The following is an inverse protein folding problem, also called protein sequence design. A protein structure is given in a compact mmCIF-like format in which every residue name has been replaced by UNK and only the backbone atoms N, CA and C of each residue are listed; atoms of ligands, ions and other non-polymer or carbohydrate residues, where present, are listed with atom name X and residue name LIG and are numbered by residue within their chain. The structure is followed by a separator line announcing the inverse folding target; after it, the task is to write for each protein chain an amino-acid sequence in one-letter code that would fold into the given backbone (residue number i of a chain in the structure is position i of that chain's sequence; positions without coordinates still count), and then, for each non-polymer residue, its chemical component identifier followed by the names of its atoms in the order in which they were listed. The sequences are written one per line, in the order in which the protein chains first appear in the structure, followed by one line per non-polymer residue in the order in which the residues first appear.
data_IF_338098547811
#
_entry.id   IF_338098547811
#
_cell.length_a   1.000
_cell.length_b   1.000
_cell.length_c   1.000
_cell.angle_alpha   90.00
_cell.angle_beta   90.00
_cell.angle_gamma   90.00
#
_symmetry.space_group_name_H-M   'P 1'
#
loop_
_entity.id
_entity.type
_entity.pdbx_description
1 polymer ?
#
# COMPACT_ATOMS: atom_id res chain seq x y z
N UNK A 1 -7.80 -6.97 3.24
CA UNK A 1 -7.49 -5.35 2.25
C UNK A 1 -7.54 -5.05 1.09
N UNK A 2 -7.59 -4.46 0.37
CA UNK A 2 -7.28 -3.81 -1.03
C UNK A 2 -7.93 -2.51 -1.12
N UNK A 3 -8.09 -2.30 -2.52
CA UNK A 3 -8.54 -1.18 -3.44
C UNK A 3 -9.15 -1.47 -4.73
N UNK A 4 -9.04 -0.40 -5.15
CA UNK A 4 -10.29 -0.12 -6.74
C UNK A 4 -9.75 -0.81 -7.67
N UNK A 5 -8.33 -0.67 -7.81
CA UNK A 5 -8.04 -1.88 -9.43
C UNK A 5 -8.10 -3.14 -9.03
N UNK A 6 -7.90 -3.56 -7.41
CA UNK A 6 -8.38 -5.26 -7.47
C UNK A 6 -9.39 -5.85 -7.53
N UNK A 7 -10.18 -4.91 -6.42
CA UNK A 7 -11.37 -5.07 -6.09
C UNK A 7 -12.65 -4.01 -6.66
N UNK A 8 -13.72 -4.52 -7.54
CA UNK A 8 -14.77 -3.22 -8.40
C UNK A 8 -15.76 -2.86 -7.41
N UNK A 9 -16.08 -3.55 -5.99
CA UNK A 9 -16.41 -3.33 -4.76
C UNK A 9 -15.98 -1.98 -3.93
N UNK A 10 -14.78 -1.77 -3.90
CA UNK A 10 -14.29 -0.38 -3.93
C UNK A 10 -14.44 0.78 -4.56
N UNK A 11 -14.50 1.71 -3.74
CA UNK A 11 -14.41 2.68 -4.55
C UNK A 11 -13.58 3.46 -4.77
N UNK A 12 -13.71 4.44 -6.25
CA UNK A 12 -12.20 5.11 -6.76
C UNK A 12 -11.89 5.70 -5.70
N UNK A 13 -9.91 5.90 -5.64
CA UNK A 13 -9.25 6.32 -5.27
C UNK A 13 -9.63 6.21 -3.47
N UNK A 14 -10.26 4.91 -3.23
CA UNK A 14 -10.24 4.49 -1.83
C UNK A 14 -9.29 3.35 -1.71
N UNK A 15 -8.69 2.89 -0.99
CA UNK A 15 -7.97 1.70 -0.02
C UNK A 15 -8.33 1.48 1.41
N UNK A 16 -8.93 0.24 1.34
CA UNK A 16 -9.29 -0.56 2.81
C UNK A 16 -8.79 -1.42 3.45
N UNK A 17 -8.23 -0.81 4.71
CA UNK A 17 -7.44 -1.98 5.40
C UNK A 17 -8.72 -2.77 7.20
N UNK A 18 -8.04 -3.82 6.65
CA UNK A 18 -8.74 -5.10 7.85
C UNK A 18 -8.39 -4.44 9.32
N UNK A 19 -9.59 -3.87 9.71
CA UNK A 19 -9.80 -3.53 11.34
C UNK A 19 -9.30 -4.42 12.37
N UNK A 20 -9.27 -5.82 12.41
CA UNK A 20 -8.82 -7.25 12.71
C UNK A 20 -7.14 -6.93 12.86
N UNK A 21 -6.47 -5.93 12.29
CA UNK A 21 -5.11 -5.42 11.89
C UNK A 21 -4.56 -4.97 13.46
N UNK A 22 -3.41 -5.44 13.85
CA UNK A 22 -2.92 -4.96 15.17
C UNK A 22 -2.77 -3.26 14.53
N UNK A 23 -2.55 -2.22 15.28
CA UNK A 23 -2.65 -0.92 14.83
C UNK A 23 -1.07 -0.61 14.48
N UNK A 24 -0.25 -0.97 14.97
CA UNK A 24 1.08 -0.94 14.60
C UNK A 24 1.73 -1.40 12.89
N UNK A 25 0.71 -2.37 12.32
CA UNK A 25 0.64 -3.23 11.73
C UNK A 25 -0.01 -2.36 10.34
N UNK A 26 -1.14 -1.64 10.92
CA UNK A 26 -1.54 -0.82 9.61
C UNK A 26 -0.72 0.21 8.67
N UNK A 27 -0.09 0.85 9.48
CA UNK A 27 0.30 1.83 8.27
C UNK A 27 1.76 1.20 7.26
N UNK A 28 2.29 -0.21 7.73
CA UNK A 28 2.87 -0.71 6.88
C UNK A 28 1.81 -1.70 5.31
N UNK A 29 0.82 -2.08 5.89
CA UNK A 29 -0.20 -2.61 4.93
C UNK A 29 -0.65 -1.10 4.09
N UNK A 30 -1.07 -0.27 4.40
CA UNK A 30 -1.17 0.61 3.86
C UNK A 30 -0.15 1.64 3.18
N UNK A 31 0.92 1.15 3.49
CA UNK A 31 1.92 1.60 2.64
C UNK A 31 1.98 0.60 1.19
N UNK A 32 1.87 -0.62 1.66
CA UNK A 32 1.56 -1.78 0.32
C UNK A 32 0.95 -1.27 -0.23
N UNK A 33 -0.36 -1.51 0.17
CA UNK A 33 -1.67 -0.93 -0.57
C UNK A 33 -1.78 0.45 -1.76
N UNK A 34 -1.44 1.36 -1.00
CA UNK A 34 -1.22 2.44 -1.38
C UNK A 34 -0.03 2.98 -2.71
N UNK A 35 1.16 1.88 -2.39
CA UNK A 35 2.15 1.61 -3.53
C UNK A 35 1.81 0.75 -4.75
N UNK A 36 1.02 -0.08 -4.37
CA UNK A 36 0.53 -1.14 -5.42
C UNK A 36 -0.19 -0.46 -5.89
N UNK A 37 -1.44 0.42 -5.71
CA UNK A 37 -2.71 0.98 -6.21
C UNK A 37 -1.69 2.06 -7.03
N UNK A 38 -0.85 2.57 -6.89
CA UNK A 38 0.20 3.57 -7.23
C UNK A 38 0.81 3.00 -8.83
N UNK A 39 1.41 2.20 -8.81
CA UNK A 39 1.81 1.61 -9.63
C UNK A 39 0.65 0.82 -10.30
N UNK A 40 -0.20 0.18 -10.28
CA UNK A 40 -1.44 0.27 -10.90
C UNK A 40 -2.06 1.25 -11.67
N UNK A 41 -1.99 2.07 -11.34
CA UNK A 41 -2.45 3.50 -11.92
C UNK A 41 -1.36 3.73 -12.87
N UNK A 42 0.03 3.80 -12.60
CA UNK A 42 1.05 3.81 -13.57
C UNK A 42 1.22 2.50 -15.20
N UNK A 43 0.32 1.55 -14.70
CA UNK A 43 0.30 0.74 -16.16
C UNK A 43 0.84 -0.37 -15.55
N UNK A 44 1.05 -0.86 -14.16
CA UNK A 44 2.08 -1.69 -14.21
C UNK A 44 0.56 -2.65 -13.53
N UNK A 45 1.32 -4.06 -14.19
CA UNK A 45 0.21 -5.30 -13.62
C UNK A 45 0.44 -5.28 -12.64
N UNK A 46 -1.14 -5.97 -11.82
CA UNK A 46 -1.28 -6.10 -10.46
C UNK A 46 0.29 -7.31 -9.98
N UNK A 47 0.93 -8.05 -10.97
CA UNK A 47 1.48 -9.49 -10.16
C UNK A 47 2.97 -8.91 -9.92
N UNK A 48 3.68 -7.44 -10.80
CA UNK A 48 4.22 -6.63 -10.88
C UNK A 48 4.40 -5.50 -9.77
N UNK A 49 3.74 -5.02 -9.47
CA UNK A 49 2.93 -3.74 -8.47
C UNK A 49 3.04 -4.73 -7.18
N UNK A 50 2.51 -5.18 -6.94
CA UNK A 50 2.28 -6.13 -5.28
C UNK A 50 4.03 -6.91 -4.93
N UNK A 51 4.84 -7.12 -6.24
CA UNK A 51 6.05 -7.88 -5.78
C UNK A 51 6.84 -6.67 -5.36
N UNK A 52 6.72 -5.54 -6.11
CA UNK A 52 7.55 -4.00 -5.63
C UNK A 52 7.21 -3.69 -4.07
N UNK A 53 5.65 -3.85 -4.07
CA UNK A 53 5.07 -3.05 -3.03
C UNK A 53 5.26 -3.94 -1.70
N UNK A 54 5.37 -5.27 -1.94
CA UNK A 54 5.98 -6.35 -0.91
C UNK A 54 6.94 -6.51 -0.49
N UNK A 55 8.26 -5.98 -1.02
CA UNK A 55 9.77 -5.37 -1.04
C UNK A 55 9.89 -4.22 -0.17
N UNK A 56 8.97 -3.36 -0.52
CA UNK A 56 8.89 -1.81 0.04
C UNK A 56 8.78 -2.16 1.78
N UNK A 57 7.46 -2.74 1.60
CA UNK A 57 6.59 -3.10 2.78
C UNK A 57 7.90 -3.75 3.66
N UNK A 58 8.38 -4.79 3.14
CA UNK A 58 9.51 -5.38 4.00
C UNK A 58 10.61 -4.65 4.25
N UNK A 59 11.05 -3.60 3.26
CA UNK A 59 12.15 -2.65 3.84
C UNK A 59 11.52 -1.64 4.83
N UNK A 60 10.54 -0.96 4.82
CA UNK A 60 9.98 -0.41 6.20
C UNK A 60 9.93 -1.06 7.15
N UNK A 61 9.64 -2.05 7.80
CA UNK A 61 9.57 -3.14 8.51
C UNK A 61 10.55 -3.13 9.24
N UNK A 62 12.03 -3.02 8.56
CA UNK A 62 13.45 -3.07 8.91
C UNK A 62 14.09 -1.86 9.59
N UNK A 63 13.31 -0.90 8.71
CA UNK A 63 13.50 0.75 8.66
C UNK A 63 12.14 1.44 8.98
N UNK A 64 12.10 1.72 10.14
CA UNK A 64 10.59 2.25 10.57
C UNK A 64 10.36 3.40 10.58
N UNK A 65 11.84 4.37 10.25
CA UNK A 65 12.28 5.72 10.74
C UNK A 65 11.45 6.03 8.83
N UNK A 66 11.44 5.37 8.19
CA UNK A 66 11.72 5.49 6.63
C UNK A 66 10.01 5.24 6.20
N UNK A 67 8.86 4.94 6.43
CA UNK A 67 7.94 4.80 6.90
C UNK A 67 6.95 5.96 6.53
N UNK A 68 7.40 6.88 7.35
CA UNK A 68 6.49 8.31 7.06
C UNK A 68 7.02 8.77 5.52
N UNK A 69 8.32 8.59 5.37
CA UNK A 69 8.87 9.46 4.26
C UNK A 69 8.11 8.57 2.60
N UNK A 70 8.18 7.28 3.54
CA UNK A 70 7.57 6.27 1.96
C UNK A 70 5.76 6.53 1.81
N UNK A 71 5.44 6.73 3.14
CA UNK A 71 3.87 6.83 3.11
C UNK A 71 3.54 9.03 2.43
N UNK A 72 4.39 9.43 2.45
CA UNK A 72 4.42 10.54 2.02
C UNK A 72 4.56 11.03 0.33
N UNK A 73 5.71 10.11 -0.02
CA UNK A 73 5.92 9.54 -1.17
C UNK A 73 4.99 9.20 -1.98
N UNK A 74 3.70 8.57 -2.15
CA UNK A 74 2.40 7.91 -2.10
C UNK A 74 1.12 8.86 -2.27
N UNK A 75 1.49 9.96 -1.19
CA UNK A 75 0.40 10.91 -1.44
C UNK A 75 -0.39 10.65 0.04
N UNK A 76 -0.21 10.16 0.86
CA UNK A 76 -0.47 10.35 2.71
C UNK A 76 0.14 11.22 3.85
N UNK A 77 -0.66 12.51 3.90
CA UNK A 77 -0.29 13.78 4.68
C UNK A 77 -1.14 13.32 5.62
#
# INVERSE_FOLDING_TARGET
MGHDHVYEFVPENEVWIDNDLEEAERPYVLLHELHERNLMLKGWTYSKAHEDSSQLEYHCRHHPNELHAALAKEGWE
#
